data_IF_806724622793
#
_entry.id   IF_806724622793
#
_cell.length_a   1.000
_cell.length_b   1.000
_cell.length_c   1.000
_cell.angle_alpha   90.00
_cell.angle_beta   90.00
_cell.angle_gamma   90.00
#
_symmetry.space_group_name_H-M   'P 1'
#
loop_
_entity.id
_entity.type
_entity.pdbx_description
1 polymer ?
#
# COMPACT_ATOMS: atom_id res chain seq x y z
N UNK A 1 15.37 15.64 -9.70
CA UNK A 1 14.79 13.87 -9.13
C UNK A 1 14.16 14.29 -10.54
N UNK A 2 14.21 13.24 -11.78
CA UNK A 2 13.47 13.15 -13.12
C UNK A 2 12.73 11.95 -12.60
N UNK A 3 11.46 12.51 -13.45
CA UNK A 3 10.29 11.80 -12.80
C UNK A 3 9.72 11.18 -14.79
N UNK A 4 10.03 9.66 -14.57
CA UNK A 4 9.71 8.99 -15.78
C UNK A 4 8.36 8.13 -15.62
N UNK A 5 7.24 8.50 -16.63
CA UNK A 5 6.05 7.46 -17.00
C UNK A 5 6.38 6.31 -17.94
N UNK A 6 5.57 5.22 -17.06
CA UNK A 6 6.29 3.77 -17.74
C UNK A 6 5.74 4.33 -19.60
N UNK A 7 6.22 4.24 -20.33
CA UNK A 7 5.87 4.06 -22.13
C UNK A 7 4.70 3.14 -22.37
N UNK A 8 3.81 3.77 -22.96
CA UNK A 8 2.60 3.33 -23.03
C UNK A 8 1.78 3.16 -22.01
N UNK A 9 1.80 3.35 -20.67
CA UNK A 9 1.22 4.07 -19.87
C UNK A 9 -0.45 4.26 -20.00
N UNK A 10 -1.25 3.19 -19.82
CA UNK A 10 -2.79 4.38 -19.58
C UNK A 10 -3.49 3.37 -18.67
N UNK A 11 -4.16 4.22 -17.91
CA UNK A 11 -5.26 4.02 -16.75
C UNK A 11 -5.87 2.62 -17.22
N UNK A 12 -5.91 1.63 -16.58
CA UNK A 12 -6.82 0.39 -17.05
C UNK A 12 -8.93 0.83 -17.62
N UNK A 13 -9.04 2.01 -16.44
CA UNK A 13 -10.22 2.32 -16.44
C UNK A 13 -10.98 3.16 -17.51
N UNK A 14 -9.91 4.49 -17.41
CA UNK A 14 -10.14 5.57 -17.88
C UNK A 14 -9.40 5.59 -18.77
N UNK A 15 -8.63 5.18 -19.57
CA UNK A 15 -7.37 5.11 -20.66
C UNK A 15 -6.73 6.24 -20.58
N UNK A 16 -6.19 7.41 -19.46
CA UNK A 16 -5.71 8.46 -19.87
C UNK A 16 -4.33 7.96 -18.89
N UNK A 17 -3.55 9.29 -18.98
CA UNK A 17 -2.12 9.23 -18.40
C UNK A 17 -1.96 9.42 -17.35
N UNK A 18 -1.01 9.52 -16.52
CA UNK A 18 -1.05 9.70 -15.20
C UNK A 18 -0.98 11.56 -15.63
N UNK A 19 -1.95 11.98 -14.25
CA UNK A 19 -2.27 13.13 -14.09
C UNK A 19 -1.03 13.81 -13.23
N UNK A 20 -0.72 14.98 -13.23
CA UNK A 20 -0.38 16.15 -11.87
C UNK A 20 -0.96 15.54 -10.50
N UNK A 21 -1.62 15.72 -10.41
CA UNK A 21 -2.48 14.76 -9.14
C UNK A 21 -2.00 13.41 -8.46
N UNK A 22 -1.98 12.85 -9.12
CA UNK A 22 -1.68 11.26 -9.33
C UNK A 22 0.03 11.21 -8.66
N UNK A 23 0.74 11.89 -10.09
CA UNK A 23 2.30 12.40 -9.45
C UNK A 23 2.17 12.69 -7.93
N UNK A 24 1.55 13.88 -7.71
CA UNK A 24 1.57 14.37 -6.47
C UNK A 24 1.37 13.31 -5.32
N UNK A 25 0.08 12.73 -5.09
CA UNK A 25 -0.51 11.43 -4.26
C UNK A 25 1.18 10.36 -4.16
N UNK A 26 1.71 10.62 -5.06
CA UNK A 26 2.47 9.22 -4.99
C UNK A 26 3.87 9.84 -4.28
N UNK A 27 4.26 11.47 -4.91
CA UNK A 27 5.57 11.51 -4.23
C UNK A 27 5.14 11.95 -2.52
N UNK A 28 3.94 12.15 -2.13
CA UNK A 28 3.10 12.27 -0.41
C UNK A 28 3.64 10.89 0.26
N UNK A 29 3.11 9.83 -0.41
CA UNK A 29 3.67 8.44 -0.13
C UNK A 29 5.13 8.30 -0.26
N UNK A 30 5.84 8.38 -1.44
CA UNK A 30 7.31 8.37 -1.47
C UNK A 30 8.06 8.86 -0.02
N UNK A 31 7.88 10.10 -0.01
CA UNK A 31 8.48 11.04 1.23
C UNK A 31 8.22 10.41 2.70
N UNK A 32 6.93 9.68 2.59
CA UNK A 32 6.25 9.32 4.33
C UNK A 32 7.35 7.96 4.14
N UNK A 33 7.60 7.30 3.27
CA UNK A 33 8.48 5.88 3.58
C UNK A 33 9.96 6.49 3.71
N UNK A 34 10.51 7.61 3.08
CA UNK A 34 11.84 8.34 3.50
C UNK A 34 12.12 8.33 5.09
N UNK A 35 11.02 8.97 5.60
CA UNK A 35 10.82 9.94 6.42
C UNK A 35 10.98 8.47 7.50
N UNK A 36 10.13 7.50 7.57
CA UNK A 36 9.75 6.14 8.01
C UNK A 36 11.50 5.50 8.20
N UNK A 37 12.32 5.98 7.07
CA UNK A 37 13.67 5.21 7.08
C UNK A 37 14.65 6.15 7.80
N UNK A 38 14.13 7.21 7.42
CA UNK A 38 15.28 8.48 7.88
C UNK A 38 15.29 8.57 9.60
N UNK A 39 14.06 8.57 10.39
CA UNK A 39 13.69 8.34 11.34
C UNK A 39 14.19 6.95 12.25
N UNK A 40 13.82 5.70 11.29
CA UNK A 40 14.55 4.94 12.23
C UNK A 40 12.81 4.25 12.94
N UNK A 41 11.48 4.51 11.95
CA UNK A 41 10.70 3.97 12.82
C UNK A 41 10.44 2.46 12.64
N UNK A 42 10.18 1.57 13.16
CA UNK A 42 10.10 0.60 13.57
C UNK A 42 8.70 -0.01 12.67
N UNK A 43 7.43 0.86 12.40
CA UNK A 43 6.16 0.28 12.28
C UNK A 43 5.49 2.04 12.08
N UNK A 44 4.79 2.47 10.93
CA UNK A 44 4.28 3.47 10.75
C UNK A 44 3.10 3.36 10.30
N UNK A 45 1.54 3.87 10.94
CA UNK A 45 0.56 4.14 10.26
C UNK A 45 0.24 5.45 9.27
N UNK A 46 -0.22 5.16 7.98
CA UNK A 46 0.00 5.99 6.88
C UNK A 46 -2.02 5.82 6.50
N UNK A 47 -2.22 7.02 6.76
CA UNK A 47 -4.10 7.54 5.90
C UNK A 47 -3.65 8.79 5.52
N UNK A 48 -4.50 8.63 4.21
CA UNK A 48 -5.55 9.64 3.62
C UNK A 48 -6.13 10.94 4.81
N UNK A 49 -6.48 11.68 4.08
CA UNK A 49 -6.65 12.84 5.08
C UNK A 49 -8.31 12.96 5.05
N UNK A 50 -9.05 12.60 4.13
CA UNK A 50 -10.58 12.34 3.65
C UNK A 50 -11.12 11.05 4.00
N UNK A 51 -10.15 10.12 4.75
CA UNK A 51 -10.79 8.89 5.13
C UNK A 51 -11.92 9.22 6.28
N UNK A 52 -12.86 8.01 6.55
CA UNK A 52 -13.54 7.51 7.45
C UNK A 52 -13.51 6.59 8.36
N UNK A 53 -12.97 6.60 9.62
CA UNK A 53 -12.86 5.79 10.40
C UNK A 53 -14.19 4.83 10.87
N UNK A 54 -14.10 3.55 11.14
CA UNK A 54 -15.25 2.15 11.50
C UNK A 54 -14.97 2.26 13.05
N UNK A 55 -16.39 2.43 13.54
CA UNK A 55 -16.50 2.68 15.20
C UNK A 55 -15.76 1.18 15.74
N UNK A 56 -14.58 1.79 17.29
CA UNK A 56 -13.59 1.08 17.81
C UNK A 56 -12.11 1.09 16.54
N UNK A 57 -11.74 1.90 15.19
CA UNK A 57 -11.25 1.72 14.73
C UNK A 57 -9.36 1.40 15.23
N UNK A 58 -9.25 2.29 16.52
CA UNK A 58 -7.52 2.28 16.77
C UNK A 58 -7.75 0.73 17.57
N UNK A 59 -9.06 0.38 18.37
CA UNK A 59 -8.86 -0.74 19.34
C UNK A 59 -8.57 -2.10 18.51
N UNK A 60 -9.24 -2.10 16.83
CA UNK A 60 -9.38 -3.34 16.07
C UNK A 60 -8.09 -3.32 15.63
N UNK A 61 -7.66 -2.10 15.04
CA UNK A 61 -6.26 -2.06 14.60
C UNK A 61 -4.83 -2.57 15.87
N UNK A 62 -5.27 -2.23 16.77
CA UNK A 62 -4.02 -2.46 18.12
C UNK A 62 -4.55 -4.12 18.29
N UNK A 63 -6.00 -4.51 17.91
CA UNK A 63 -5.81 -5.74 18.63
C UNK A 63 -5.60 -6.95 17.00
N UNK A 64 -5.36 -6.40 15.92
CA UNK A 64 -5.12 -6.96 14.79
C UNK A 64 -3.21 -6.99 15.01
N UNK A 65 -2.30 -5.79 15.33
CA UNK A 65 -1.20 -5.57 15.87
C UNK A 65 -0.54 -6.53 16.69
N UNK A 66 -1.61 -7.21 17.63
CA UNK A 66 -1.13 -7.80 18.35
C UNK A 66 -1.10 -9.54 18.07
N UNK A 67 -2.20 -9.61 17.59
CA UNK A 67 -2.75 -10.69 17.03
C UNK A 67 -1.15 -11.43 16.04
N UNK A 68 -1.03 -10.25 15.17
CA UNK A 68 0.37 -10.65 13.78
C UNK A 68 1.56 -10.78 14.78
N UNK A 69 1.59 -10.10 16.08
CA UNK A 69 2.82 -10.48 16.81
C UNK A 69 3.17 -11.93 17.35
N UNK A 70 1.31 -12.47 18.01
CA UNK A 70 1.64 -13.22 18.46
C UNK A 70 1.92 -14.64 17.53
N UNK A 71 1.47 -14.48 16.35
CA UNK A 71 1.24 -14.92 15.61
C UNK A 71 3.04 -15.82 14.64
N UNK A 72 3.60 -14.31 14.99
CA UNK A 72 5.19 -14.40 14.24
C UNK A 72 5.09 -14.10 12.78
N UNK A 73 3.99 -13.57 12.47
CA UNK A 73 3.23 -13.34 10.79
C UNK A 73 4.65 -12.17 10.53
N UNK A 74 5.31 -12.28 9.69
CA UNK A 74 6.38 -11.34 8.73
C UNK A 74 5.56 -10.69 7.79
N UNK A 75 5.53 -9.27 8.05
CA UNK A 75 5.50 -8.48 7.13
C UNK A 75 5.75 -7.09 6.48
N UNK A 76 5.93 -6.62 5.38
CA UNK A 76 5.90 -5.13 4.71
C UNK A 76 5.09 -3.89 5.11
N UNK A 77 4.27 -4.31 4.40
CA UNK A 77 2.98 -3.64 4.31
C UNK A 77 1.57 -4.37 4.13
N UNK A 78 0.61 -3.62 5.23
CA UNK A 78 -0.70 -4.17 5.83
C UNK A 78 -1.69 -3.38 5.39
N UNK A 79 -2.62 -3.46 4.40
CA UNK A 79 -3.34 -2.97 4.34
C UNK A 79 -4.70 -2.20 5.20
N UNK A 80 -4.65 -0.98 5.66
CA UNK A 80 -6.10 -0.83 6.32
C UNK A 80 -7.55 -0.66 5.86
N UNK A 81 -7.13 0.33 5.05
CA UNK A 81 -8.25 0.68 3.48
C UNK A 81 -7.88 0.54 2.33
N UNK A 82 -8.63 -0.39 1.61
CA UNK A 82 -8.52 -0.45 -0.15
C UNK A 82 -9.82 -1.46 -0.39
N UNK A 83 -9.71 -0.99 -1.60
CA UNK A 83 -11.08 -1.33 -2.36
C UNK A 83 -10.12 -3.00 -3.56
N UNK A 84 -10.68 -4.21 -2.89
CA UNK A 84 -10.40 -5.06 -3.73
C UNK A 84 -10.94 -5.09 -5.00
N UNK A 85 -10.36 -5.52 -6.01
CA UNK A 85 -10.68 -5.53 -7.32
C UNK A 85 -10.95 -6.48 -8.13
N UNK A 86 -10.23 -7.70 -7.49
CA UNK A 86 -10.41 -8.97 -7.87
C UNK A 86 -11.49 -9.64 -7.03
N UNK A 87 -12.86 -9.72 -7.11
CA UNK A 87 -14.14 -10.22 -6.18
C UNK A 87 -14.65 -11.47 -6.53
N UNK A 88 -14.02 -11.99 -7.75
CA UNK A 88 -14.81 -13.41 -7.64
C UNK A 88 -14.24 -14.57 -7.42
N UNK A 89 -13.27 -14.63 -6.54
CA UNK A 89 -12.41 -15.59 -5.77
C UNK A 89 -12.42 -14.89 -4.43
N UNK A 90 -12.38 -15.60 -3.46
CA UNK A 90 -12.04 -14.89 -2.68
C UNK A 90 -10.63 -14.92 -2.15
N UNK A 91 -9.62 -14.21 -1.14
CA UNK A 91 -8.27 -13.89 -0.99
C UNK A 91 -7.99 -14.93 0.30
N UNK A 92 -6.95 -15.37 0.25
CA UNK A 92 -6.45 -16.32 0.87
C UNK A 92 -6.32 -15.74 2.64
N UNK A 93 -6.88 -16.43 3.69
CA UNK A 93 -6.70 -16.32 4.76
C UNK A 93 -5.23 -15.95 5.37
N UNK A 94 -4.56 -15.63 6.32
CA UNK A 94 -3.67 -15.58 6.87
C UNK A 94 -4.10 -16.37 8.16
N UNK A 95 -3.17 -17.58 8.35
CA UNK A 95 -3.21 -18.63 9.54
C UNK A 95 -3.07 -17.98 10.85
N UNK A 96 -4.17 -18.32 11.39
CA UNK A 96 -4.22 -17.57 13.20
C UNK A 96 -4.17 -16.19 13.37
N UNK A 97 -4.36 -15.40 12.55
CA UNK A 97 -4.56 -13.79 12.23
C UNK A 97 -6.21 -13.80 12.12
N UNK A 98 -6.97 -13.20 12.43
CA UNK A 98 -8.44 -12.84 12.68
C UNK A 98 -8.80 -11.63 11.49
N UNK A 99 -8.75 -11.57 10.43
CA UNK A 99 -9.34 -10.50 9.78
C UNK A 99 -8.05 -10.03 8.75
N UNK A 100 -7.59 -11.15 8.57
CA UNK A 100 -6.09 -10.69 7.69
C UNK A 100 -5.99 -11.67 6.52
N UNK A 101 -5.45 -11.12 5.39
CA UNK A 101 -5.72 -12.08 4.00
C UNK A 101 -4.32 -11.39 3.70
N UNK A 102 -4.03 -12.31 2.60
CA UNK A 102 -2.72 -11.93 1.55
C UNK A 102 -3.60 -11.14 0.64
N UNK A 103 -3.19 -9.99 0.56
CA UNK A 103 -4.22 -9.07 -0.76
C UNK A 103 -3.78 -9.21 -1.81
N UNK A 104 -5.00 -9.55 -2.93
CA UNK A 104 -5.01 -9.74 -4.05
C UNK A 104 -4.75 -8.26 -4.59
N UNK A 105 -4.46 -7.65 -6.44
CA UNK A 105 -5.33 -6.68 -6.53
C UNK A 105 -5.90 -5.43 -5.83
N UNK A 106 -5.29 -4.45 -5.83
CA UNK A 106 -6.46 -3.73 -5.42
C UNK A 106 -5.92 -2.17 -5.52
N UNK A 107 -7.26 -1.23 -5.01
CA UNK A 107 -7.03 0.44 -5.67
C UNK A 107 -7.43 1.06 -3.85
N UNK A 108 -7.05 2.42 -4.66
CA UNK A 108 -7.73 3.64 -3.85
C UNK A 108 -6.92 3.87 -2.45
N UNK A 109 -6.02 2.74 -1.99
CA UNK A 109 -4.57 3.28 -0.87
C UNK A 109 -5.44 4.23 0.33
N UNK A 110 -6.19 3.79 0.79
CA UNK A 110 -6.81 5.05 1.82
C UNK A 110 -5.90 5.02 2.64
N UNK A 111 -5.30 3.80 3.68
CA UNK A 111 -4.43 3.67 4.36
C UNK A 111 -3.49 2.65 4.90
N UNK A 112 -2.58 1.96 5.21
CA UNK A 112 -1.52 0.96 5.06
C UNK A 112 -0.68 1.09 6.34
N UNK A 113 -0.44 0.33 7.15
CA UNK A 113 0.77 -0.42 7.94
C UNK A 113 1.95 -0.53 7.28
N UNK A 114 3.51 0.07 7.15
CA UNK A 114 4.23 0.04 6.87
C UNK A 114 5.66 -0.40 8.04
N UNK A 115 6.25 -1.41 7.43
CA UNK A 115 7.27 -1.75 8.28
C UNK A 115 8.57 -1.33 7.80
N UNK A 116 9.15 -0.91 8.83
CA UNK A 116 10.90 -0.56 8.18
C UNK A 116 11.57 -0.51 6.53
N UNK A 117 11.39 -2.10 6.57
CA UNK A 117 11.65 -2.97 5.50
C UNK A 117 11.16 -2.78 4.36
N UNK A 118 9.58 -2.64 4.88
CA UNK A 118 8.83 -2.60 3.76
C UNK A 118 9.01 -0.88 2.80
N UNK A 119 9.59 0.07 4.04
CA UNK A 119 10.19 1.41 3.22
C UNK A 119 11.22 1.23 2.77
N UNK A 120 11.73 0.88 3.27
CA UNK A 120 13.43 0.42 2.44
C UNK A 120 13.40 -0.38 1.23
N UNK A 121 12.03 -1.70 0.96
CA UNK A 121 12.09 -2.11 -0.13
C UNK A 121 11.23 -1.22 -1.32
N UNK A 122 10.04 -0.50 -1.05
CA UNK A 122 9.66 0.31 -2.03
C UNK A 122 10.21 1.81 -2.36
N UNK A 123 11.11 2.06 -1.29
CA UNK A 123 12.25 3.23 -1.89
C UNK A 123 13.38 2.51 -2.84
N UNK A 124 13.74 1.43 -2.57
CA UNK A 124 14.65 0.62 -3.65
C UNK A 124 13.99 0.36 -4.87
N UNK A 125 13.14 0.34 -5.15
CA UNK A 125 12.12 0.12 -6.48
C UNK A 125 12.51 1.02 -7.41
N UNK A 126 13.43 2.15 -6.74
CA UNK A 126 13.43 3.18 -7.72
C UNK A 126 12.02 3.66 -8.67
N UNK A 127 10.83 4.14 -7.75
CA UNK A 127 9.50 4.10 -8.40
C UNK A 127 9.21 5.64 -9.61
N UNK A 128 10.50 6.47 -9.49
CA UNK A 128 10.67 7.71 -10.45
C UNK A 128 10.87 6.88 -11.77
N UNK A 129 11.64 6.08 -11.96
CA UNK A 129 12.09 5.57 -13.00
C UNK A 129 11.10 5.09 -13.75
N UNK A 130 10.03 4.50 -13.66
CA UNK A 130 8.84 3.68 -13.93
C UNK A 130 7.74 3.97 -13.78
N UNK A 131 7.13 5.33 -13.32
CA UNK A 131 6.18 5.23 -12.31
C UNK A 131 4.83 5.33 -12.39
N UNK A 132 4.25 5.04 -11.45
CA UNK A 132 2.45 4.36 -11.95
C UNK A 132 1.80 5.09 -10.71
N UNK A 133 0.57 5.12 -10.72
CA UNK A 133 -0.03 5.53 -9.32
C UNK A 133 0.30 4.38 -8.36
N UNK A 134 0.12 5.41 -7.19
CA UNK A 134 0.65 4.70 -5.82
C UNK A 134 0.02 3.42 -5.79
N UNK A 135 -1.09 3.31 -5.73
CA UNK A 135 -2.50 2.36 -6.16
C UNK A 135 -2.34 1.08 -7.02
N UNK A 136 -1.61 1.45 -7.52
CA UNK A 136 -1.02 0.73 -9.00
C UNK A 136 0.20 0.11 -9.22
N UNK A 137 0.92 0.99 -8.19
CA UNK A 137 2.72 0.53 -7.91
C UNK A 137 2.70 -0.21 -6.14
N UNK A 138 2.04 -0.41 -5.87
CA UNK A 138 1.86 -1.29 -4.92
C UNK A 138 1.41 -2.80 -4.87
N UNK A 139 0.23 -2.64 -5.41
CA UNK A 139 0.05 -4.15 -6.17
C UNK A 139 1.09 -4.77 -6.88
N UNK A 140 2.33 -4.21 -7.71
CA UNK A 140 2.89 -4.62 -8.79
C UNK A 140 4.25 -5.08 -7.78
N UNK A 141 4.29 -4.26 -6.48
CA UNK A 141 5.50 -4.80 -5.62
C UNK A 141 5.73 -5.87 -5.17
N UNK A 142 4.43 -6.67 -4.93
CA UNK A 142 3.87 -8.08 -4.71
C UNK A 142 3.53 -8.72 -5.98
N UNK A 143 3.75 -8.56 -6.99
CA UNK A 143 3.15 -9.31 -8.53
C UNK A 143 1.67 -9.78 -8.47
N UNK A 144 0.99 -8.50 -7.95
CA UNK A 144 -0.64 -8.22 -8.24
C UNK A 144 -0.24 -7.03 -9.12
N UNK A 145 -1.01 -7.71 -10.50
CA UNK A 145 -1.08 -6.73 -11.91
C UNK A 145 -2.67 -6.85 -12.12
N UNK A 146 -3.52 -6.46 -12.99
CA UNK A 146 -4.58 -6.62 -14.56
C UNK A 146 -3.56 -7.55 -15.58
N UNK A 147 -3.94 -8.39 -15.62
CA UNK A 147 -3.27 -9.36 -16.35
C UNK A 147 -4.22 -9.20 -18.19
#
# INVERSE_FOLDING_TARGET
>A
MKIEVIPGYHDPYSGRTLTSGEIGCFLSHYYIWKEVVDRGLEKSLVIEDDVRFEPLFKHKLMKLMNDIEEAEVEWDLIYIGRKRMQVERPEKAVPNVMNLVEADYSYWTLGYAISRQGAEKLIAAEPFNKMLPVDEFLPVMFNKHPV
#
